data_IF_985637519261
#
_entry.id   IF_985637519261
#
_cell.length_a   1.000
_cell.length_b   1.000
_cell.length_c   1.000
_cell.angle_alpha   90.00
_cell.angle_beta   90.00
_cell.angle_gamma   90.00
#
_symmetry.space_group_name_H-M   'P 1'
#
loop_
_entity.id
_entity.type
_entity.pdbx_description
1 polymer ?
#
# COMPACT_ATOMS: atom_id res chain seq x y z
N UNK A 1 23.72 0.10 -22.83
CA UNK A 1 24.10 0.04 -21.24
C UNK A 1 23.17 -0.55 -20.85
N UNK A 2 23.86 -1.62 -19.82
CA UNK A 2 22.66 -2.30 -18.81
C UNK A 2 22.93 -2.13 -17.43
N UNK A 3 22.22 -1.40 -16.49
CA UNK A 3 21.86 -1.52 -14.78
C UNK A 3 22.44 -2.73 -14.02
N UNK A 4 23.23 -2.60 -13.39
CA UNK A 4 23.51 -3.71 -12.59
C UNK A 4 23.15 -3.76 -11.00
N UNK A 5 23.57 -4.70 -10.06
CA UNK A 5 23.04 -5.14 -8.82
C UNK A 5 23.92 -6.02 -8.31
N UNK A 6 24.43 -5.04 -7.18
CA UNK A 6 25.61 -5.28 -6.29
C UNK A 6 24.95 -5.82 -5.12
N UNK A 7 25.34 -7.24 -3.91
CA UNK A 7 25.14 -7.49 -2.97
C UNK A 7 26.42 -7.04 -2.17
N UNK A 8 25.99 -6.88 -0.93
CA UNK A 8 27.01 -6.02 0.11
C UNK A 8 26.67 -6.97 1.29
N UNK A 9 27.47 -7.78 1.98
CA UNK A 9 26.57 -8.67 2.73
C UNK A 9 27.90 -7.99 3.89
N UNK A 10 27.16 -8.23 5.51
CA UNK A 10 28.09 -8.60 6.57
C UNK A 10 27.88 -6.63 7.01
N UNK A 11 27.14 -5.94 6.54
CA UNK A 11 27.05 -4.88 7.15
C UNK A 11 26.41 -5.13 9.24
N UNK A 12 27.33 -4.43 10.14
CA UNK A 12 27.26 -4.90 10.99
C UNK A 12 26.13 -3.36 11.61
N UNK A 13 25.26 -4.17 12.39
CA UNK A 13 24.02 -3.34 12.80
C UNK A 13 24.17 -3.38 14.19
N UNK A 14 24.82 -2.22 14.61
CA UNK A 14 25.34 -2.36 16.06
C UNK A 14 24.20 -2.31 17.10
N UNK A 15 23.43 -1.37 17.32
CA UNK A 15 22.14 -1.21 17.84
C UNK A 15 21.20 -2.47 17.88
N UNK A 16 21.46 -3.04 16.84
CA UNK A 16 20.00 -4.53 17.16
C UNK A 16 21.05 -5.59 17.50
N UNK A 17 22.43 -5.43 17.19
CA UNK A 17 23.22 -6.69 17.64
C UNK A 17 23.11 -7.60 16.62
N UNK A 18 23.04 -7.16 15.35
CA UNK A 18 23.08 -8.41 14.11
C UNK A 18 23.68 -8.01 12.86
N UNK A 19 24.27 -8.73 11.46
CA UNK A 19 24.50 -8.24 10.80
C UNK A 19 23.46 -8.39 9.59
N UNK A 20 23.66 -7.11 8.45
CA UNK A 20 22.44 -7.15 6.98
C UNK A 20 23.26 -7.56 5.91
N UNK A 21 22.73 -7.67 5.03
CA UNK A 21 22.99 -8.22 3.51
C UNK A 21 22.40 -6.74 2.73
N UNK A 22 22.95 -5.90 1.96
CA UNK A 22 21.36 -4.76 1.19
C UNK A 22 22.31 -4.98 -0.02
N UNK A 23 21.28 -5.07 -1.39
CA UNK A 23 21.13 -5.24 -3.21
C UNK A 23 21.44 -3.90 -3.53
N UNK A 24 22.21 -3.36 -3.98
CA UNK A 24 22.46 -1.58 -4.88
C UNK A 24 22.75 -2.16 -6.00
N UNK A 25 21.30 -1.49 -6.23
CA UNK A 25 21.13 -1.29 -8.23
C UNK A 25 22.09 0.12 -8.48
N UNK A 26 22.45 -0.08 -9.51
CA UNK A 26 23.16 0.83 -10.25
C UNK A 26 22.74 1.35 -11.36
N UNK A 27 22.84 2.31 -11.64
CA UNK A 27 21.87 2.76 -13.24
C UNK A 27 22.97 2.60 -14.15
N UNK A 28 22.20 2.27 -15.33
CA UNK A 28 23.16 2.14 -16.72
C UNK A 28 24.34 3.18 -17.13
N UNK A 29 24.20 4.18 -16.52
CA UNK A 29 25.09 5.11 -17.03
C UNK A 29 26.06 4.86 -16.13
N UNK A 30 26.07 4.52 -15.18
CA UNK A 30 27.04 4.36 -13.58
C UNK A 30 28.46 4.34 -14.36
N UNK A 31 29.00 3.51 -14.76
CA UNK A 31 30.58 2.98 -15.22
C UNK A 31 30.97 3.59 -16.37
N UNK A 32 30.23 4.57 -17.41
CA UNK A 32 30.81 5.30 -18.26
C UNK A 32 30.85 6.90 -18.11
N UNK A 33 29.71 7.30 -17.11
CA UNK A 33 29.99 8.56 -16.34
C UNK A 33 30.35 8.55 -14.91
N UNK A 34 31.68 9.10 -14.97
CA UNK A 34 32.59 8.89 -14.18
C UNK A 34 32.25 10.10 -13.13
N UNK A 35 31.73 11.14 -14.07
CA UNK A 35 31.78 12.48 -12.83
C UNK A 35 30.21 12.57 -12.33
N UNK A 36 29.50 12.18 -12.54
CA UNK A 36 28.03 12.17 -12.65
C UNK A 36 27.80 11.69 -10.60
N UNK A 37 26.80 12.46 -10.17
CA UNK A 37 26.56 11.41 -9.40
C UNK A 37 25.14 11.31 -8.95
N UNK A 38 24.34 10.61 -8.08
CA UNK A 38 22.83 9.94 -8.33
C UNK A 38 22.05 10.49 -7.30
N UNK A 39 21.18 10.82 -6.84
CA UNK A 39 20.18 10.30 -5.64
C UNK A 39 19.79 9.18 -5.56
N UNK A 40 19.57 8.65 -4.30
CA UNK A 40 19.37 7.44 -3.54
C UNK A 40 18.39 7.19 -3.16
N UNK A 41 17.53 5.96 -3.07
CA UNK A 41 16.67 5.34 -3.30
C UNK A 41 17.22 4.26 -1.71
N UNK A 42 16.49 4.67 -0.27
CA UNK A 42 16.59 3.38 0.49
C UNK A 42 15.46 2.64 0.40
N UNK A 43 15.46 1.25 0.55
CA UNK A 43 14.25 0.52 0.10
C UNK A 43 14.39 -0.54 1.53
N UNK A 44 13.52 -0.52 2.44
CA UNK A 44 12.87 -1.86 3.43
C UNK A 44 12.96 -3.25 2.79
N UNK A 45 12.88 -4.42 3.29
CA UNK A 45 12.64 -5.57 2.76
C UNK A 45 13.39 -6.11 1.70
N UNK A 46 14.28 -5.68 1.35
CA UNK A 46 15.32 -6.00 0.17
C UNK A 46 15.29 -7.03 -0.63
N UNK A 47 15.08 -8.28 -0.06
CA UNK A 47 15.28 -9.45 -0.20
C UNK A 47 14.05 -9.67 -1.11
N UNK A 48 13.03 -8.69 -1.13
CA UNK A 48 11.57 -8.72 -2.48
C UNK A 48 11.84 -7.46 -3.16
N UNK A 49 12.65 -6.88 -3.35
CA UNK A 49 12.67 -5.61 -4.17
C UNK A 49 12.98 -6.07 -5.92
N UNK A 50 14.25 -6.64 -5.94
CA UNK A 50 14.65 -7.01 -7.35
C UNK A 50 14.00 -8.16 -7.74
N UNK A 51 14.39 -9.41 -7.37
CA UNK A 51 13.74 -10.45 -7.41
C UNK A 51 12.86 -11.19 -6.11
N UNK A 52 12.31 -12.08 -6.53
CA UNK A 52 11.30 -12.87 -5.33
C UNK A 52 12.22 -14.05 -5.35
N UNK A 53 12.11 -13.99 -3.62
CA UNK A 53 12.79 -14.67 -2.90
C UNK A 53 11.39 -15.57 -2.22
N UNK A 54 9.93 -15.19 -2.38
CA UNK A 54 8.97 -15.77 -1.94
C UNK A 54 9.12 -16.82 -3.02
N UNK A 55 8.27 -18.08 -1.97
CA UNK A 55 7.55 -19.12 -2.97
C UNK A 55 6.43 -18.78 -4.01
N UNK A 56 5.85 -17.75 -3.46
CA UNK A 56 4.66 -17.49 -4.44
C UNK A 56 4.97 -16.47 -5.39
N UNK A 57 6.65 -16.47 -5.72
CA UNK A 57 6.91 -15.78 -6.91
C UNK A 57 6.48 -14.10 -6.61
N UNK A 58 5.74 -13.60 -5.58
CA UNK A 58 5.95 -12.18 -5.60
C UNK A 58 7.25 -11.41 -5.25
N UNK A 59 7.19 -10.24 -6.29
CA UNK A 59 8.30 -9.34 -5.82
C UNK A 59 8.02 -7.72 -5.90
N UNK A 60 8.46 -7.03 -5.80
CA UNK A 60 8.43 -5.49 -6.46
C UNK A 60 8.55 -5.50 -7.97
N UNK A 61 9.61 -6.08 -8.16
CA UNK A 61 10.41 -6.21 -9.82
C UNK A 61 10.51 -4.92 -9.85
N UNK A 62 11.34 -4.46 -9.12
CA UNK A 62 11.53 -2.40 -9.55
C UNK A 62 12.63 -2.49 -10.50
N UNK A 63 13.84 -3.32 -10.71
CA UNK A 63 14.38 -3.13 -11.41
C UNK A 63 13.94 -2.97 -13.21
N UNK A 64 13.10 -3.90 -13.29
CA UNK A 64 12.10 -3.62 -14.57
C UNK A 64 11.61 -2.65 -14.73
N UNK A 65 10.99 -1.98 -13.52
CA UNK A 65 10.46 -0.39 -13.71
C UNK A 65 11.29 0.24 -13.43
N UNK A 66 12.58 0.11 -13.28
CA UNK A 66 13.58 1.36 -13.05
C UNK A 66 14.24 1.52 -14.24
N UNK A 67 15.02 -0.01 -14.84
CA UNK A 67 15.14 0.52 -16.58
C UNK A 67 14.46 0.89 -17.31
N UNK A 68 12.72 0.38 -17.40
CA UNK A 68 11.59 1.32 -18.16
C UNK A 68 11.42 2.43 -18.25
N UNK A 69 11.08 3.09 -16.73
CA UNK A 69 11.45 4.65 -16.55
C UNK A 69 12.43 5.80 -17.10
N UNK A 70 13.75 4.77 -16.62
CA UNK A 70 15.22 5.22 -17.22
C UNK A 70 15.15 5.73 -18.51
N UNK A 71 15.03 4.36 -19.65
CA UNK A 71 15.14 3.96 -20.85
C UNK A 71 14.25 4.63 -21.46
N UNK A 72 13.13 5.17 -20.79
CA UNK A 72 12.17 6.18 -21.42
C UNK A 72 12.19 7.68 -21.14
N UNK A 73 13.07 8.32 -20.51
CA UNK A 73 13.60 9.01 -19.93
C UNK A 73 12.52 9.95 -18.99
N UNK A 74 11.89 9.19 -18.54
CA UNK A 74 10.32 8.97 -17.38
C UNK A 74 11.01 9.92 -15.74
N UNK A 75 12.04 9.16 -15.45
CA UNK A 75 13.09 9.45 -14.36
C UNK A 75 14.76 9.50 -14.59
N UNK A 76 15.24 10.54 -14.09
CA UNK A 76 16.20 10.90 -14.02
C UNK A 76 17.10 9.67 -13.22
N UNK A 77 18.52 8.68 -13.56
CA UNK A 77 19.18 7.49 -13.03
C UNK A 77 19.35 7.73 -11.35
N UNK A 78 18.86 6.87 -11.07
CA UNK A 78 19.22 6.81 -9.29
C UNK A 78 20.01 5.83 -8.63
N UNK A 79 20.53 5.41 -7.66
CA UNK A 79 20.98 4.52 -7.51
C UNK A 79 19.52 3.61 -6.27
N UNK A 80 19.63 2.53 -6.03
CA UNK A 80 19.23 2.15 -5.42
C UNK A 80 19.40 0.66 -4.36
N UNK A 81 19.19 1.40 -2.82
CA UNK A 81 19.82 0.84 -1.67
C UNK A 81 18.75 -0.38 -0.85
N UNK A 82 18.63 -1.75 -1.59
CA UNK A 82 17.35 -2.31 -1.07
C UNK A 82 18.18 -3.29 0.48
N UNK A 83 17.48 -2.91 1.99
CA UNK A 83 17.91 -3.28 2.72
C UNK A 83 17.54 -4.52 3.36
N UNK A 84 18.36 -5.58 3.62
CA UNK A 84 17.40 -7.04 4.33
C UNK A 84 16.61 -6.56 5.42
N UNK A 85 15.78 -7.23 5.32
CA UNK A 85 14.83 -7.56 6.91
C UNK A 85 15.24 -8.64 7.72
N UNK A 86 15.45 -8.73 9.06
CA UNK A 86 15.87 -9.97 9.87
C UNK A 86 14.36 -10.50 10.50
N UNK A 87 14.07 -11.86 10.22
CA UNK A 87 12.96 -12.51 10.27
C UNK A 87 13.14 -12.63 11.85
N UNK A 88 14.03 -12.99 12.35
CA UNK A 88 13.80 -13.28 13.73
C UNK A 88 13.41 -12.49 14.72
N UNK A 89 13.73 -10.90 14.07
CA UNK A 89 13.11 -10.46 15.06
C UNK A 89 11.85 -9.36 14.98
N UNK A 90 11.06 -10.19 13.66
CA UNK A 90 10.09 -10.19 13.44
C UNK A 90 9.56 -8.89 12.58
N UNK A 91 8.51 -8.18 12.91
CA UNK A 91 8.27 -6.73 12.76
C UNK A 91 8.63 -5.77 13.54
N UNK A 92 9.46 -5.88 14.48
CA UNK A 92 9.96 -5.47 15.76
C UNK A 92 10.50 -4.17 15.67
N UNK A 93 11.39 -4.16 14.74
CA UNK A 93 12.37 -2.65 13.68
C UNK A 93 11.23 -1.61 12.61
N UNK A 94 10.02 -2.24 13.04
CA UNK A 94 9.19 -1.23 11.73
C UNK A 94 8.48 -0.61 12.88
N UNK A 95 8.47 -1.26 14.07
CA UNK A 95 7.56 -0.09 15.45
C UNK A 95 8.32 0.87 16.21
N UNK A 96 8.06 2.13 16.04
CA UNK A 96 9.06 2.96 17.18
C UNK A 96 8.35 3.00 18.20
N UNK A 97 7.26 4.20 18.24
CA UNK A 97 6.39 5.27 19.68
C UNK A 97 4.90 3.98 20.12
N UNK A 98 4.43 3.47 19.31
CA UNK A 98 2.97 2.56 19.75
C UNK A 98 3.32 1.41 18.86
N UNK A 99 3.06 0.19 19.63
CA UNK A 99 2.47 -0.72 18.79
C UNK A 99 1.69 -1.75 19.20
N UNK A 100 0.66 -2.38 18.94
CA UNK A 100 -1.03 -3.43 19.49
C UNK A 100 -0.33 -4.58 20.21
N UNK A 101 1.16 -5.32 19.81
CA UNK A 101 1.25 -6.16 19.97
C UNK A 101 2.44 -6.01 20.72
N UNK A 102 2.37 -7.32 21.47
CA UNK A 102 3.32 -7.62 22.87
C UNK A 102 4.94 -8.08 22.29
N UNK A 103 5.67 -6.61 21.59
CA UNK A 103 6.59 -7.20 20.98
C UNK A 103 7.52 -5.63 21.46
N UNK A 104 8.84 -6.15 21.39
CA UNK A 104 9.95 -4.93 21.40
C UNK A 104 10.22 -3.91 20.41
N UNK A 105 9.72 -2.36 20.35
CA UNK A 105 9.83 -1.32 19.35
C UNK A 105 11.33 -1.53 19.41
N UNK A 106 11.82 -1.71 18.19
CA UNK A 106 13.11 -1.35 17.88
C UNK A 106 13.55 -0.73 16.66
N UNK A 107 12.22 0.39 16.21
CA UNK A 107 12.65 1.28 15.23
C UNK A 107 13.62 2.35 15.22
N UNK A 108 13.82 2.92 16.56
CA UNK A 108 14.56 3.74 16.66
C UNK A 108 16.41 3.18 16.48
N UNK A 109 16.49 1.87 16.48
CA UNK A 109 17.61 0.91 16.27
C UNK A 109 17.83 0.81 14.88
N UNK A 110 16.75 0.49 14.26
CA UNK A 110 16.66 0.30 13.11
C UNK A 110 16.92 1.78 11.96
N UNK A 111 16.47 2.75 12.87
CA UNK A 111 16.65 4.18 12.30
C UNK A 111 18.32 4.75 12.12
N UNK A 112 18.43 4.12 13.38
CA UNK A 112 20.00 4.68 13.66
C UNK A 112 21.11 3.72 12.85
N UNK A 113 20.87 2.36 12.45
CA UNK A 113 21.49 1.99 11.35
C UNK A 113 21.58 2.44 10.06
N UNK A 114 20.29 2.71 9.29
CA UNK A 114 20.38 3.36 8.04
C UNK A 114 20.90 4.61 8.35
N UNK A 115 21.29 5.81 9.15
CA UNK A 115 20.92 7.16 9.11
C UNK A 115 22.78 6.66 9.31
N UNK A 116 23.03 6.39 10.50
CA UNK A 116 25.01 6.39 10.75
C UNK A 116 25.63 5.44 10.40
N UNK A 117 25.23 4.24 9.89
CA UNK A 117 26.13 2.82 10.01
C UNK A 117 25.79 2.69 8.38
N UNK A 118 24.47 2.69 7.77
CA UNK A 118 24.79 2.25 6.23
C UNK A 118 24.80 3.44 5.67
N UNK A 119 24.31 4.76 5.43
CA UNK A 119 24.23 5.56 4.66
C UNK A 119 25.20 5.95 4.26
N UNK A 120 26.65 6.63 5.33
CA UNK A 120 27.84 6.82 5.54
C UNK A 120 28.91 5.80 4.64
N UNK A 121 28.59 4.44 4.49
CA UNK A 121 28.91 3.24 3.88
C UNK A 121 29.23 3.46 2.57
N UNK A 122 27.52 3.69 2.15
CA UNK A 122 27.03 3.42 0.67
C UNK A 122 27.50 5.36 0.36
N UNK A 123 27.56 6.01 0.86
CA UNK A 123 27.61 7.73 0.67
C UNK A 123 29.21 7.78 0.14
N UNK A 124 29.98 6.93 0.71
CA UNK A 124 31.47 6.99 0.78
C UNK A 124 31.54 5.46 -0.66
N UNK A 125 30.98 4.76 -0.53
CA UNK A 125 31.60 3.17 -1.73
C UNK A 125 30.85 3.66 -3.16
N UNK A 126 30.07 5.05 -3.06
CA UNK A 126 28.64 5.31 -4.05
C UNK A 126 29.25 6.83 -4.73
N UNK A 127 28.79 6.80 -6.15
CA UNK A 127 28.60 8.50 -6.11
C UNK A 127 27.34 8.87 -6.10
N UNK A 128 26.69 9.40 -4.62
CA UNK A 128 25.65 9.95 -4.20
C UNK A 128 25.58 11.34 -3.95
N UNK A 129 24.61 11.64 -4.22
CA UNK A 129 23.76 13.19 -3.95
C UNK A 129 23.27 12.81 -2.61
N UNK A 130 24.24 13.39 -1.68
CA UNK A 130 23.83 12.89 -0.32
C UNK A 130 23.03 13.59 0.96
N UNK A 131 22.61 14.64 0.19
CA UNK A 131 21.71 15.63 0.73
C UNK A 131 19.92 15.18 1.25
N UNK A 132 19.68 15.83 1.94
CA UNK A 132 17.82 14.95 2.12
C UNK A 132 17.33 15.27 0.85
N UNK A 133 17.17 16.09 -0.20
CA UNK A 133 16.76 16.34 -1.51
C UNK A 133 17.03 15.51 -2.12
N UNK A 134 17.75 15.12 -2.46
CA UNK A 134 17.97 14.19 -2.80
C UNK A 134 18.32 12.33 -2.48
N UNK A 135 17.86 12.36 -1.45
CA UNK A 135 18.08 11.12 -0.81
C UNK A 135 16.25 10.39 -0.52
N UNK A 136 16.12 9.57 -0.79
CA UNK A 136 14.60 8.93 -0.59
C UNK A 136 14.80 7.59 0.35
N UNK A 137 13.29 7.58 0.98
CA UNK A 137 13.27 6.28 1.83
C UNK A 137 12.01 5.41 1.30
N UNK A 138 11.68 4.48 1.00
CA UNK A 138 10.50 3.90 0.74
C UNK A 138 9.74 2.22 1.41
N UNK A 139 8.75 2.26 1.92
CA UNK A 139 8.75 0.53 2.70
C UNK A 139 7.24 0.52 2.16
N UNK A 140 6.56 -0.75 2.03
CA UNK A 140 5.34 -1.01 2.14
C UNK A 140 5.00 -1.56 3.41
N UNK A 141 3.29 -1.31 4.01
CA UNK A 141 2.96 -2.24 5.34
C UNK A 141 3.83 -1.55 6.60
N UNK A 142 3.97 -2.70 7.31
CA UNK A 142 4.80 -2.30 8.30
C UNK A 142 6.00 -1.91 8.08
N UNK A 143 6.76 -1.67 7.02
CA UNK A 143 7.83 -0.95 6.69
C UNK A 143 7.64 0.38 6.18
N UNK A 144 6.12 0.53 5.57
CA UNK A 144 5.63 2.14 4.97
C UNK A 144 5.25 2.87 6.32
N UNK A 145 4.84 2.08 7.77
CA UNK A 145 5.04 2.77 8.65
C UNK A 145 6.15 3.39 9.58
N UNK A 146 7.19 2.10 9.23
CA UNK A 146 9.00 2.88 9.68
C UNK A 146 9.33 3.87 8.52
N UNK A 147 8.92 3.98 6.66
CA UNK A 147 9.22 5.45 6.52
C UNK A 147 8.66 6.40 7.08
N UNK A 148 7.28 6.31 7.43
CA UNK A 148 6.53 7.45 7.93
C UNK A 148 7.40 7.93 9.54
N UNK A 149 7.69 7.29 10.15
CA UNK A 149 8.42 7.70 11.51
C UNK A 149 9.59 8.40 11.25
N UNK A 150 10.46 6.99 10.22
CA UNK A 150 12.36 7.53 10.03
C UNK A 150 11.86 8.60 9.47
N UNK A 151 11.52 9.05 8.42
CA UNK A 151 11.71 10.10 7.90
C UNK A 151 10.90 11.82 7.82
N UNK A 152 9.67 11.56 8.82
CA UNK A 152 9.23 12.46 9.71
C UNK A 152 10.13 12.86 10.60
N UNK A 153 10.84 12.65 11.50
CA UNK A 153 11.85 12.27 12.64
C UNK A 153 13.07 12.84 11.99
N UNK A 154 13.39 12.42 10.68
CA UNK A 154 14.74 13.19 10.03
C UNK A 154 14.68 13.60 8.70
N UNK A 155 14.19 14.84 8.89
CA UNK A 155 13.93 15.81 7.49
C UNK A 155 14.93 16.03 6.58
N UNK A 156 15.75 16.20 7.67
CA UNK A 156 17.65 16.95 7.10
C UNK A 156 18.18 15.75 6.97
N UNK A 157 18.11 14.24 6.42
CA UNK A 157 18.75 13.23 5.98
C UNK A 157 17.50 12.53 4.99
N UNK A 158 16.51 12.52 5.09
CA UNK A 158 15.48 11.80 4.20
C UNK A 158 14.27 13.15 3.31
N UNK A 159 14.44 13.64 2.38
CA UNK A 159 13.49 14.92 2.06
C UNK A 159 12.67 13.77 0.95
N UNK A 160 12.25 13.03 0.73
CA UNK A 160 11.27 11.86 -0.16
C UNK A 160 10.77 10.85 0.73
N UNK A 161 9.87 10.89 0.75
CA UNK A 161 8.93 9.26 1.51
C UNK A 161 7.88 9.20 0.79
N UNK A 162 8.08 7.62 0.67
CA UNK A 162 7.30 6.62 -0.58
C UNK A 162 6.69 5.97 0.90
N UNK A 163 5.89 5.81 1.04
CA UNK A 163 5.11 5.24 2.22
C UNK A 163 3.85 4.60 1.43
N UNK A 164 3.82 3.14 1.32
CA UNK A 164 2.78 2.48 0.73
C UNK A 164 1.95 1.46 1.35
N UNK A 165 1.03 1.59 1.57
CA UNK A 165 -0.12 0.73 2.49
C UNK A 165 0.34 0.62 3.92
N UNK A 166 0.45 2.19 4.14
CA UNK A 166 1.13 2.14 5.79
C UNK A 166 0.60 1.25 6.64
N UNK A 167 1.26 0.60 7.50
CA UNK A 167 0.08 -0.31 8.95
C UNK A 167 0.08 0.50 9.76
N UNK A 168 -1.08 1.49 9.60
CA UNK A 168 -1.26 2.77 10.72
C UNK A 168 -1.79 2.63 11.82
N UNK A 169 -2.81 1.97 11.70
CA UNK A 169 -4.02 1.63 12.80
C UNK A 169 -4.09 -0.26 12.85
N UNK A 170 -3.81 -0.91 14.21
CA UNK A 170 -4.14 -2.51 14.32
C UNK A 170 -5.81 -1.90 14.68
N UNK A 171 -6.72 -3.44 14.49
CA UNK A 171 -8.12 -3.48 14.67
C UNK A 171 -7.56 -5.11 15.27
N UNK A 172 -8.01 -4.57 17.10
CA UNK A 172 -8.06 -5.59 17.86
C UNK A 172 -9.62 -6.44 17.03
N UNK A 173 -9.07 -7.95 16.73
CA UNK A 173 -10.16 -8.83 16.56
C UNK A 173 -11.42 -9.09 17.65
N UNK A 174 -11.43 -9.05 18.82
CA UNK A 174 -12.19 -9.59 19.85
C UNK A 174 -13.03 -8.86 20.18
N UNK A 175 -12.42 -7.49 20.68
CA UNK A 175 -13.41 -6.02 20.63
C UNK A 175 -13.59 -5.28 19.98
N UNK A 176 -13.02 -5.06 18.65
CA UNK A 176 -13.06 -4.36 17.16
C UNK A 176 -12.88 -2.55 17.70
N UNK A 177 -11.40 -2.53 18.77
CA UNK A 177 -10.80 -1.67 19.52
C UNK A 177 -9.97 -1.30 18.32
N UNK A 178 -10.06 0.29 17.49
CA UNK A 178 -8.60 0.91 16.65
C UNK A 178 -7.59 0.80 17.79
N UNK A 179 -6.54 0.57 17.01
CA UNK A 179 -5.29 1.23 17.74
C UNK A 179 -3.90 1.93 17.07
N UNK A 180 -3.69 3.20 17.03
CA UNK A 180 -3.10 3.34 16.14
C UNK A 180 -1.24 2.90 16.55
N UNK A 181 -0.62 3.10 15.68
CA UNK A 181 0.32 2.28 15.14
C UNK A 181 1.45 3.15 15.10
N UNK A 182 1.23 4.78 14.93
CA UNK A 182 2.11 5.93 14.74
C UNK A 182 1.45 6.80 15.75
N UNK A 183 2.80 7.74 16.18
CA UNK A 183 2.54 9.50 16.24
C UNK A 183 2.11 10.56 15.37
N UNK A 184 1.01 11.34 15.10
CA UNK A 184 1.37 12.31 14.06
C UNK A 184 2.73 12.95 14.09
N UNK A 185 3.61 13.23 12.84
CA UNK A 185 4.26 14.46 12.97
C UNK A 185 3.88 15.31 12.27
N UNK A 186 4.58 16.92 12.17
CA UNK A 186 4.69 17.92 11.47
C UNK A 186 5.52 17.74 10.30
N UNK A 187 4.67 17.23 8.98
CA UNK A 187 5.82 17.41 8.15
C UNK A 187 6.64 18.36 7.78
N UNK A 188 7.85 18.48 7.47
CA UNK A 188 9.02 19.40 7.22
C UNK A 188 8.29 20.28 5.85
N UNK A 189 8.14 21.62 5.16
CA UNK A 189 8.21 22.16 3.99
C UNK A 189 8.96 21.75 2.93
N UNK A 190 10.32 21.23 3.15
CA UNK A 190 11.26 20.97 2.21
C UNK A 190 10.96 19.36 1.84
N UNK A 191 10.12 18.68 2.46
CA UNK A 191 9.57 17.68 2.52
C UNK A 191 9.02 16.92 1.11
N UNK A 192 9.15 15.78 0.37
CA UNK A 192 7.44 15.30 -0.33
C UNK A 192 7.85 13.76 0.15
N UNK A 193 6.16 13.71 -0.13
CA UNK A 193 5.66 12.40 0.98
C UNK A 193 4.76 12.07 -0.46
N UNK A 194 4.94 10.49 -0.71
CA UNK A 194 4.07 9.95 -1.48
C UNK A 194 3.54 9.02 -0.46
N UNK A 195 2.28 9.36 0.07
CA UNK A 195 1.28 8.32 0.63
C UNK A 195 0.25 7.32 -0.13
N UNK A 196 0.22 6.20 -0.18
CA UNK A 196 -1.00 5.48 -1.09
C UNK A 196 -1.67 4.36 -0.25
N UNK A 197 -3.01 3.21 -0.21
CA UNK A 197 -3.73 3.10 0.00
C UNK A 197 -4.36 1.91 -1.39
N UNK A 198 -4.22 0.37 -1.63
CA UNK A 198 -4.62 0.02 -1.99
C UNK A 198 -6.92 -0.18 -1.64
N UNK A 199 -7.48 -0.13 -2.87
CA UNK A 199 -9.04 -0.33 -2.18
C UNK A 199 -9.64 -1.25 -1.69
N UNK A 200 -8.77 -2.51 -1.75
CA UNK A 200 -9.26 -3.97 -1.84
C UNK A 200 -8.52 -4.22 -0.61
N UNK A 201 -8.06 -3.42 0.24
CA UNK A 201 -7.02 -4.02 1.09
C UNK A 201 -7.82 -3.73 2.67
N UNK A 202 -9.57 -4.08 2.27
CA UNK A 202 -10.28 -4.52 3.31
C UNK A 202 -11.23 -2.88 4.05
N UNK A 203 -11.21 -3.04 5.49
CA UNK A 203 -12.68 -2.07 5.62
C UNK A 203 -12.10 -0.91 5.99
N UNK A 204 -11.12 -1.08 7.14
CA UNK A 204 -10.38 -0.11 7.95
C UNK A 204 -9.07 0.74 7.30
N UNK A 205 -8.03 -0.12 6.94
CA UNK A 205 -7.23 0.55 6.26
C UNK A 205 -7.33 1.68 5.56
N UNK A 206 -8.11 1.13 4.13
CA UNK A 206 -8.03 2.52 3.30
C UNK A 206 -9.01 4.21 4.47
N UNK A 207 -9.74 4.00 4.71
CA UNK A 207 -10.47 4.99 5.71
C UNK A 207 -8.77 5.64 6.62
N UNK A 208 -8.54 5.11 6.85
CA UNK A 208 -7.06 5.22 8.11
C UNK A 208 -6.48 6.49 6.99
N UNK A 209 -5.92 5.41 5.97
CA UNK A 209 -4.69 6.07 5.34
C UNK A 209 -5.25 7.39 4.62
N UNK A 210 -5.92 7.47 4.33
CA UNK A 210 -7.06 8.50 3.91
C UNK A 210 -6.68 9.67 4.69
N UNK A 211 -7.40 9.31 5.76
CA UNK A 211 -7.26 10.62 7.06
C UNK A 211 -5.84 10.95 7.27
N UNK A 212 -4.97 10.06 7.24
CA UNK A 212 -3.77 10.22 7.34
C UNK A 212 -3.19 11.36 6.60
N UNK A 213 -3.79 11.22 4.98
CA UNK A 213 -3.32 12.23 3.80
C UNK A 213 -4.30 13.48 4.34
N UNK A 214 -5.60 13.40 4.64
CA UNK A 214 -6.57 14.81 4.72
C UNK A 214 -5.57 15.49 6.06
N UNK A 215 -5.32 15.06 7.17
CA UNK A 215 -4.42 15.44 8.28
C UNK A 215 -2.80 15.91 8.07
N UNK A 216 -2.33 15.47 6.65
CA UNK A 216 -1.23 16.49 6.57
C UNK A 216 -1.67 17.14 5.48
N UNK A 217 -2.03 17.29 4.60
CA UNK A 217 -2.52 18.60 4.34
C UNK A 217 -3.38 19.69 5.11
N UNK A 218 -3.70 19.38 6.04
CA UNK A 218 -4.71 20.26 6.89
C UNK A 218 -3.22 20.82 7.98
N UNK A 219 -2.05 19.85 7.65
CA UNK A 219 -0.73 20.24 8.85
C UNK A 219 -0.13 20.98 8.09
N UNK A 220 -0.31 21.48 6.14
CA UNK A 220 0.38 22.47 5.45
C UNK A 220 1.06 21.89 4.52
N UNK A 221 0.93 20.41 4.19
CA UNK A 221 1.15 20.33 2.91
C UNK A 221 0.71 20.00 1.82
N UNK A 222 1.32 20.60 0.81
CA UNK A 222 0.45 21.03 -0.81
C UNK A 222 0.11 19.90 -1.65
N UNK A 223 -0.98 19.52 -2.01
CA UNK A 223 -1.30 18.35 -2.98
C UNK A 223 -0.83 18.31 -4.36
N UNK A 224 0.00 17.46 -4.68
CA UNK A 224 0.59 18.31 -6.29
C UNK A 224 1.72 18.54 -6.11
N UNK A 225 2.35 18.78 -4.79
CA UNK A 225 3.69 20.02 -5.11
C UNK A 225 4.24 19.16 -3.59
N UNK A 226 3.99 18.73 -2.70
CA UNK A 226 4.75 17.88 -0.98
C UNK A 226 4.12 16.85 -0.78
N UNK A 227 2.79 16.78 -1.15
CA UNK A 227 2.11 15.33 -1.00
C UNK A 227 1.41 14.91 -2.13
N UNK A 228 1.41 13.69 -2.39
CA UNK A 228 0.61 13.01 -3.69
C UNK A 228 -0.16 11.91 -2.68
N UNK A 229 -1.50 11.46 -2.50
CA UNK A 229 -2.37 10.33 -2.43
C UNK A 229 -2.72 10.07 -3.25
N UNK A 230 -2.96 8.56 -3.34
CA UNK A 230 -3.19 7.66 -4.07
C UNK A 230 -3.98 6.55 -3.42
N UNK A 231 -5.57 6.23 -3.89
CA UNK A 231 -6.25 5.20 -3.36
C UNK A 231 -6.48 4.51 -4.77
N UNK A 232 -5.64 3.17 -4.89
CA UNK A 232 -5.74 2.69 -5.91
C UNK A 232 -7.22 1.34 -5.68
N UNK A 233 -8.19 1.97 -6.31
CA UNK A 233 -9.32 1.19 -6.29
C UNK A 233 -9.40 -0.14 -6.26
N UNK A 234 -8.31 -1.04 -6.99
CA UNK A 234 -8.48 -2.48 -6.95
C UNK A 234 -7.46 -3.41 -6.60
N UNK A 235 -6.27 -2.22 -5.97
CA UNK A 235 -5.34 -2.96 -5.26
C UNK A 235 -5.19 -3.82 -3.89
N UNK A 236 -4.69 -4.79 -4.13
CA UNK A 236 -4.40 -5.78 -2.49
C UNK A 236 -3.44 -4.93 -1.86
N UNK A 237 -3.33 -5.79 -0.47
CA UNK A 237 -2.33 -5.60 0.50
C UNK A 237 -1.37 -6.71 -0.08
N UNK A 238 -0.17 -6.39 -1.40
CA UNK A 238 0.66 -6.95 -1.71
C UNK A 238 1.58 -6.47 -2.03
N UNK A 239 2.89 -7.26 -2.48
CA UNK A 239 4.22 -6.70 -3.06
C UNK A 239 4.01 -6.72 -4.66
N UNK A 240 3.44 -7.82 -5.41
CA UNK A 240 2.96 -7.42 -6.72
C UNK A 240 2.62 -6.25 -7.10
N UNK A 241 1.30 -5.78 -6.24
CA UNK A 241 0.31 -4.12 -6.52
C UNK A 241 0.94 -3.27 -5.96
N UNK A 242 1.98 -3.14 -4.65
CA UNK A 242 3.10 -2.33 -4.35
C UNK A 242 4.27 -2.08 -5.41
N UNK A 243 4.18 -3.30 -6.15
CA UNK A 243 5.04 -3.04 -7.26
C UNK A 243 5.20 -2.30 -8.40
N UNK A 244 3.78 -2.45 -8.98
CA UNK A 244 2.91 -2.08 -9.99
C UNK A 244 2.97 -0.16 -9.41
N UNK A 245 2.36 0.04 -8.48
CA UNK A 245 2.59 1.11 -7.99
C UNK A 245 3.73 2.16 -7.58
N UNK A 246 4.84 1.26 -7.41
CA UNK A 246 6.21 1.99 -7.53
C UNK A 246 6.46 2.82 -8.14
N UNK A 247 6.16 2.51 -9.56
CA UNK A 247 6.86 4.00 -10.63
C UNK A 247 5.86 5.30 -10.56
N UNK A 248 4.96 5.12 -9.14
CA UNK A 248 4.61 6.59 -8.89
C UNK A 248 5.12 7.31 -8.09
N UNK A 249 5.32 6.91 -7.47
CA UNK A 249 6.26 7.76 -6.20
C UNK A 249 7.77 8.08 -6.84
N UNK A 250 8.80 6.92 -7.50
CA UNK A 250 9.49 7.32 -8.44
C UNK A 250 9.36 8.70 -9.42
N UNK A 251 8.24 8.82 -10.45
CA UNK A 251 8.00 9.75 -11.10
C UNK A 251 8.04 10.92 -10.62
N UNK A 252 7.38 10.98 -9.51
CA UNK A 252 7.15 12.35 -8.24
C UNK A 252 8.27 12.34 -7.90
N UNK A 253 8.96 11.62 -7.42
CA UNK A 253 10.69 12.20 -6.92
C UNK A 253 11.56 12.58 -8.03
N UNK A 254 11.75 11.98 -8.92
CA UNK A 254 12.78 11.31 -9.81
C UNK A 254 12.39 11.77 -11.24
N UNK A 255 11.25 11.95 -11.47
CA UNK A 255 10.82 12.34 -12.91
C UNK A 255 10.51 14.38 -13.12
N UNK A 256 9.78 14.15 -14.10
CA UNK A 256 9.52 15.97 -14.27
C UNK A 256 8.02 15.66 -13.67
N UNK A 257 7.97 17.19 -13.76
CA UNK A 257 6.44 17.58 -13.44
C UNK A 257 5.39 16.83 -14.44
N UNK A 258 4.01 16.63 -13.89
CA UNK A 258 3.31 16.13 -14.89
C UNK A 258 2.05 17.04 -14.86
N UNK A 259 1.09 17.24 -15.72
CA UNK A 259 0.02 18.18 -15.93
C UNK A 259 -1.03 17.13 -16.62
N UNK A 260 -2.28 17.66 -15.64
CA UNK A 260 -3.77 16.91 -15.28
C UNK A 260 -3.81 16.52 -16.52
N UNK A 261 -4.20 15.12 -17.31
CA UNK A 261 -4.44 14.87 -18.65
C UNK A 261 -6.03 14.33 -18.29
N UNK A 262 -6.07 13.58 -17.06
CA UNK A 262 -7.63 12.93 -17.39
C UNK A 262 -7.82 12.31 -15.87
N UNK A 263 -9.38 12.48 -15.67
CA UNK A 263 -10.05 12.12 -14.07
C UNK A 263 -10.88 11.26 -14.47
N UNK A 264 -10.96 9.65 -13.75
CA UNK A 264 -11.84 9.01 -13.08
C UNK A 264 -12.43 8.93 -12.05
N UNK A 265 -13.67 9.25 -12.35
CA UNK A 265 -14.31 8.84 -10.82
C UNK A 265 -15.21 7.63 -10.54
N UNK A 266 -14.49 7.11 -9.29
CA UNK A 266 -14.78 5.77 -8.63
C UNK A 266 -15.79 6.12 -7.09
N UNK A 267 -16.62 5.50 -6.72
CA UNK A 267 -17.28 5.13 -5.84
C UNK A 267 -18.99 4.99 -6.16
N UNK A 268 -19.40 5.19 -5.35
CA UNK A 268 -20.87 4.79 -5.50
C UNK A 268 -22.36 4.87 -6.44
N UNK A 269 -22.67 3.86 -6.74
CA UNK A 269 -23.99 4.80 -7.83
C UNK A 269 -25.19 5.19 -6.82
N UNK A 270 -25.26 4.52 -5.81
CA UNK A 270 -26.56 4.56 -5.02
C UNK A 270 -25.63 5.19 -3.54
N UNK A 271 -26.68 5.76 -2.92
CA UNK A 271 -26.58 6.33 -1.72
C UNK A 271 -27.18 6.10 -0.62
N UNK A 272 -27.43 5.70 0.54
CA UNK A 272 -28.71 6.38 1.67
C UNK A 272 -28.61 6.92 2.13
N UNK A 273 -30.13 8.20 2.74
CA UNK A 273 -29.66 9.03 4.11
C UNK A 273 -29.30 8.69 5.07
N UNK A 274 -30.25 7.32 5.41
CA UNK A 274 -29.65 5.93 6.35
C UNK A 274 -28.63 5.44 5.82
N UNK A 275 -27.37 4.94 6.10
CA UNK A 275 -26.86 3.88 5.92
C UNK A 275 -25.18 4.38 6.11
N UNK A 276 -24.20 3.38 5.39
CA UNK A 276 -22.99 3.97 5.61
C UNK A 276 -22.28 5.36 4.81
N UNK A 277 -21.24 5.75 5.24
CA UNK A 277 -20.78 6.70 4.50
C UNK A 277 -20.20 6.43 3.00
N UNK A 278 -20.32 7.49 2.28
CA UNK A 278 -19.92 6.93 0.85
C UNK A 278 -18.88 8.50 0.92
N UNK A 279 -17.82 8.10 -0.36
CA UNK A 279 -16.79 8.78 -0.87
C UNK A 279 -16.56 8.40 -2.44
N UNK A 280 -16.71 9.73 -3.29
CA UNK A 280 -16.39 9.58 -4.64
C UNK A 280 -14.41 9.72 -4.53
N UNK A 281 -13.92 8.92 -5.00
CA UNK A 281 -12.29 8.72 -5.42
C UNK A 281 -12.04 9.47 -6.58
N UNK A 282 -12.07 10.48 -6.79
CA UNK A 282 -11.34 11.25 -7.86
C UNK A 282 -9.59 10.66 -8.50
N UNK A 283 -9.73 9.98 -9.13
CA UNK A 283 -8.18 9.46 -9.42
C UNK A 283 -7.97 10.24 -11.19
N UNK A 284 -6.55 10.86 -11.03
CA UNK A 284 -6.31 12.00 -11.84
C UNK A 284 -5.26 11.07 -12.42
N UNK A 285 -4.93 11.60 -13.75
CA UNK A 285 -3.72 10.92 -14.50
C UNK A 285 -3.21 12.03 -15.07
N UNK A 286 -1.84 11.98 -15.00
CA UNK A 286 -1.13 13.23 -15.64
C UNK A 286 -0.02 12.46 -16.55
N UNK A 287 -0.25 13.80 -17.49
CA UNK A 287 0.89 13.42 -18.80
C UNK A 287 2.23 12.56 -18.93
N UNK A 288 2.02 12.76 -17.69
CA UNK A 288 3.94 11.84 -17.51
C UNK A 288 3.20 10.48 -16.83
N UNK A 289 2.50 10.11 -16.67
CA UNK A 289 1.83 8.53 -16.44
C UNK A 289 2.12 8.33 -14.58
N UNK A 290 1.94 9.62 -14.18
CA UNK A 290 1.81 9.80 -12.10
C UNK A 290 0.03 9.82 -11.99
N UNK A 291 -0.23 9.05 -11.29
CA UNK A 291 -2.00 8.91 -10.67
C UNK A 291 -2.10 9.23 -9.40
N UNK A 292 -2.90 9.96 -9.07
CA UNK A 292 -3.16 10.64 -7.57
C UNK A 292 -4.52 10.73 -7.24
N UNK A 293 -5.23 10.35 -5.71
CA UNK A 293 -6.49 10.43 -5.70
C UNK A 293 -6.21 12.29 -5.23
N UNK A 294 -7.38 13.16 -6.28
CA UNK A 294 -7.66 14.34 -5.77
C UNK A 294 -8.50 14.46 -4.42
N UNK A 295 -7.90 15.16 -3.21
CA UNK A 295 -8.83 15.26 -1.82
C UNK A 295 -9.05 16.94 -1.99
N UNK A 296 -8.37 17.60 -2.48
CA UNK A 296 -8.91 18.86 -2.97
C UNK A 296 -9.68 19.31 -4.17
N UNK A 297 -10.99 17.96 -4.77
CA UNK A 297 -11.44 18.19 -6.13
C UNK A 297 -12.20 19.33 -5.97
N UNK A 298 -12.74 20.47 -7.17
CA UNK A 298 -13.79 20.84 -7.28
C UNK A 298 -15.26 20.01 -7.80
N UNK A 299 -16.07 19.67 -7.15
CA UNK A 299 -17.46 18.96 -7.09
C UNK A 299 -18.69 19.98 -7.35
N UNK A 300 -19.35 19.74 -8.38
CA UNK A 300 -20.96 20.48 -8.45
C UNK A 300 -21.63 19.28 -8.69
N UNK A 301 -23.23 19.40 -8.36
CA UNK A 301 -23.99 18.78 -8.31
C UNK A 301 -24.90 19.44 -8.66
N UNK A 302 -26.26 18.47 -9.95
CA UNK A 302 -27.23 19.56 -10.65
C UNK A 302 -27.82 19.89 -9.76
N UNK A 303 -28.32 19.02 -8.67
CA UNK A 303 -29.46 19.46 -7.33
C UNK A 303 -28.70 18.76 -6.17
N UNK A 304 -27.90 19.82 -5.78
CA UNK A 304 -27.63 20.09 -4.36
C UNK A 304 -28.47 20.24 -3.28
N UNK A 305 -29.88 19.37 -3.47
CA UNK A 305 -31.38 19.95 -2.48
C UNK A 305 -31.37 17.89 -2.23
N UNK A 306 -30.20 17.13 -3.28
CA UNK A 306 -30.32 15.94 -2.96
C UNK A 306 -29.15 15.54 -2.39
N UNK A 307 -28.06 15.63 -2.89
CA UNK A 307 -26.50 15.35 -2.11
C UNK A 307 -25.98 16.53 -2.35
N UNK A 308 -24.89 17.05 -1.62
CA UNK A 308 -23.78 17.47 -1.10
C UNK A 308 -22.32 16.74 -1.38
N UNK A 309 -21.47 17.06 -1.68
CA UNK A 309 -20.42 16.51 -1.69
C UNK A 309 -19.41 17.46 -1.72
N UNK A 310 -18.44 17.17 -0.59
CA UNK A 310 -17.17 17.49 -0.08
C UNK A 310 -15.74 17.56 -0.83
N UNK A 311 -15.02 18.48 -0.94
CA UNK A 311 -13.79 18.75 -1.69
C UNK A 311 -13.27 16.89 -1.47
N UNK A 312 -13.06 16.78 -1.13
CA UNK A 312 -12.42 15.18 -0.46
C UNK A 312 -13.25 14.57 -1.09
N UNK A 313 -14.77 14.63 -1.47
CA UNK A 313 -15.15 13.26 -2.13
C UNK A 313 -16.28 13.06 -1.47
N UNK A 314 -16.72 13.52 0.12
CA UNK A 314 -17.56 12.70 0.65
C UNK A 314 -18.97 12.86 0.55
N UNK A 315 -19.66 12.01 0.54
CA UNK A 315 -21.08 11.78 -0.14
C UNK A 315 -22.18 12.45 1.39
N UNK A 316 -22.90 13.66 0.96
CA UNK A 316 -24.19 13.65 2.16
C UNK A 316 -25.69 13.87 1.65
N UNK A 317 -26.03 12.76 1.72
CA UNK A 317 -27.14 12.67 1.03
C UNK A 317 -28.07 13.54 1.85
N UNK A 318 -28.94 14.24 1.38
CA UNK A 318 -29.76 15.13 1.48
C UNK A 318 -31.82 14.87 1.78
N UNK A 319 -31.68 14.15 0.18
CA UNK A 319 -33.35 13.89 -0.31
C UNK A 319 -33.21 12.99 -0.91
N UNK A 320 -34.25 12.00 -0.95
CA UNK A 320 -34.31 10.58 -1.93
C UNK A 320 -34.49 11.54 -3.67
N UNK A 321 -33.91 10.85 -4.25
CA UNK A 321 -33.89 11.49 -6.14
C UNK A 321 -32.61 10.90 -6.36
N UNK A 322 -32.48 11.49 -8.23
CA UNK A 322 -31.33 11.04 -8.42
C UNK A 322 -30.54 12.52 -8.87
N UNK A 323 -29.23 12.58 -8.80
CA UNK A 323 -28.49 13.99 -9.49
C UNK A 323 -27.54 13.61 -10.49
N UNK A 324 -26.76 13.96 -10.57
CA UNK A 324 -25.49 14.14 -11.65
C UNK A 324 -24.01 14.87 -10.75
N UNK A 325 -23.48 14.09 -10.32
CA UNK A 325 -22.32 15.05 -9.70
C UNK A 325 -20.88 14.86 -10.72
N UNK A 326 -20.88 15.94 -11.02
CA UNK A 326 -19.49 16.84 -11.72
C UNK A 326 -18.24 16.89 -11.03
N UNK A 327 -17.57 15.96 -11.48
CA UNK A 327 -16.06 16.63 -10.89
C UNK A 327 -15.44 17.79 -11.89
N UNK A 328 -14.38 18.60 -11.74
CA UNK A 328 -13.80 19.26 -12.54
C UNK A 328 -12.46 19.99 -11.87
N UNK A 329 -11.06 19.04 -12.60
CA UNK A 329 -9.72 20.41 -12.24
C UNK A 329 -10.05 21.11 -13.44
N UNK A 330 -8.65 22.03 -13.40
CA UNK A 330 -8.02 22.81 -14.47
C UNK A 330 -8.02 21.99 -16.19
N UNK A 331 -7.70 21.06 -16.25
CA UNK A 331 -7.89 20.42 -17.08
C UNK A 331 -8.76 19.27 -17.97
N UNK A 332 -9.48 18.83 -16.95
CA UNK A 332 -9.92 17.17 -16.66
C UNK A 332 -11.59 17.54 -16.19
N UNK A 333 -12.49 16.68 -16.74
CA UNK A 333 -14.08 17.06 -15.83
C UNK A 333 -14.25 15.44 -16.31
N UNK A 334 -14.94 15.05 -15.05
CA UNK A 334 -15.69 13.66 -15.14
C UNK A 334 -17.07 13.78 -14.53
N UNK A 335 -18.14 13.16 -14.70
CA UNK A 335 -19.30 12.75 -14.28
C UNK A 335 -20.07 11.52 -13.62
N UNK A 336 -20.74 11.14 -12.58
CA UNK A 336 -20.90 10.15 -12.60
C UNK A 336 -22.72 10.02 -11.56
N UNK A 337 -23.66 9.48 -12.07
CA UNK A 337 -25.61 9.89 -11.64
C UNK A 337 -25.43 8.96 -10.73
N UNK A 338 -25.82 9.70 -9.67
CA UNK A 338 -26.27 9.01 -7.93
C UNK A 338 -27.56 9.23 -7.32
N UNK A 339 -27.78 8.20 -7.15
CA UNK A 339 -29.05 7.66 -6.61
C UNK A 339 -29.23 7.95 -5.32
N UNK A 340 -29.79 8.50 -4.62
CA UNK A 340 -30.49 8.75 -3.32
C UNK A 340 -31.66 8.13 -2.60
N UNK A 341 -31.22 7.45 -1.77
CA UNK A 341 -32.59 6.90 -1.46
C UNK A 341 -32.83 7.08 0.01
N UNK A 342 -33.85 6.88 0.99
CA UNK A 342 -33.96 7.00 2.10
C UNK A 342 -33.32 6.15 3.22
N UNK A 343 -33.32 5.03 2.48
CA UNK A 343 -32.61 3.93 3.47
C UNK A 343 -31.49 2.68 2.53
N UNK A 344 -30.05 2.71 2.83
CA UNK A 344 -29.35 1.73 2.31
C UNK A 344 -28.73 1.25 3.43
N UNK A 345 -28.60 0.19 3.55
CA UNK A 345 -28.54 -0.78 4.67
C UNK A 345 -26.19 -0.65 4.63
N UNK A 346 -26.18 -0.21 5.65
CA UNK A 346 -24.58 0.04 6.03
C UNK A 346 -23.73 -1.08 6.11
N UNK A 347 -24.41 -2.85 5.81
CA UNK A 347 -23.94 -3.49 5.91
C UNK A 347 -24.60 -4.84 4.64
N UNK A 348 -23.85 -5.72 4.31
CA UNK A 348 -24.22 -6.62 3.79
C UNK A 348 -23.82 -7.75 4.05
N UNK A 349 -24.80 -8.79 3.74
CA UNK A 349 -24.53 -9.68 4.11
C UNK A 349 -23.90 -10.98 3.20
N UNK A 350 -22.42 -11.64 3.50
CA UNK A 350 -21.81 -12.14 2.31
C UNK A 350 -21.83 -13.80 2.89
N UNK A 351 -22.29 -14.88 2.30
CA UNK A 351 -22.46 -16.33 2.56
C UNK A 351 -20.98 -16.48 1.44
N UNK A 352 -20.14 -17.29 1.79
CA UNK A 352 -18.84 -17.77 1.35
C UNK A 352 -18.14 -19.60 1.20
N UNK A 353 -18.71 -20.04 0.26
CA UNK A 353 -18.15 -21.58 -0.42
C UNK A 353 -17.12 -22.01 -0.26
N UNK A 354 -16.94 -22.83 0.59
CA UNK A 354 -15.34 -23.26 -0.38
C UNK A 354 -15.22 -24.83 -0.58
N UNK A 355 -15.09 -25.62 -1.79
CA UNK A 355 -14.70 -26.77 -1.92
C UNK A 355 -13.05 -26.47 -2.17
N UNK A 356 -12.61 -27.81 -1.19
CA UNK A 356 -11.17 -28.26 -0.62
C UNK A 356 -10.82 -29.70 -1.28
N UNK A 357 -9.89 -29.64 -1.84
CA UNK A 357 -9.00 -30.93 -2.84
C UNK A 357 -8.85 -32.17 -1.66
N UNK A 358 -9.60 -32.89 -1.47
CA UNK A 358 -9.62 -34.56 -1.08
C UNK A 358 -8.03 -34.80 0.03
N UNK A 359 -6.93 -34.05 -0.34
CA UNK A 359 -5.89 -34.57 0.59
C UNK A 359 -5.71 -33.39 1.91
N UNK A 360 -6.89 -32.37 1.92
CA UNK A 360 -7.16 -31.32 2.75
C UNK A 360 -7.65 -32.30 3.85
N UNK A 361 -6.56 -32.04 5.35
CA UNK A 361 -6.83 -32.80 6.34
C UNK A 361 -8.27 -32.40 7.17
N UNK A 362 -8.86 -33.56 8.10
CA UNK A 362 -10.33 -33.07 8.63
C UNK A 362 -10.29 -32.18 9.76
N UNK A 363 -9.44 -31.81 10.28
CA UNK A 363 -9.14 -30.70 11.23
C UNK A 363 -8.70 -29.55 10.91
N UNK A 364 -8.25 -29.30 9.64
CA UNK A 364 -7.94 -27.91 8.63
C UNK A 364 -8.62 -26.75 8.72
N UNK A 365 -8.21 -25.64 9.71
CA UNK A 365 -8.67 -24.31 9.88
C UNK A 365 -8.81 -23.55 7.98
N UNK A 366 -9.93 -23.44 7.28
CA UNK A 366 -9.89 -22.74 6.63
C UNK A 366 -10.06 -21.59 6.61
N UNK A 367 -9.95 -20.08 5.77
CA UNK A 367 -9.83 -18.88 5.84
C UNK A 367 -10.27 -18.37 4.73
N UNK A 368 -10.95 -17.85 4.26
CA UNK A 368 -11.18 -16.81 2.93
C UNK A 368 -10.82 -15.27 3.22
N UNK A 369 -11.97 -14.51 3.07
CA UNK A 369 -12.49 -12.76 3.64
C UNK A 369 -12.52 -12.80 5.64
N UNK A 370 -12.79 -14.41 5.53
CA UNK A 370 -13.03 -14.36 7.22
C UNK A 370 -13.08 -16.08 7.49
N UNK A 371 -12.85 -17.21 8.58
CA UNK A 371 -12.93 -18.19 8.84
C UNK A 371 -13.92 -18.74 8.37
N UNK A 372 -14.15 -20.13 7.91
CA UNK A 372 -15.27 -20.60 7.28
C UNK A 372 -15.28 -22.12 8.20
N UNK A 373 -16.47 -22.38 8.83
CA UNK A 373 -16.90 -23.16 9.35
C UNK A 373 -17.19 -25.16 8.14
N UNK A 374 -16.28 -25.88 9.31
CA UNK A 374 -16.98 -27.13 8.24
C UNK A 374 -18.21 -27.63 8.07
N UNK A 375 -18.50 -28.02 6.64
CA UNK A 375 -20.00 -28.53 6.52
C UNK A 375 -20.04 -30.02 6.53
N UNK A 376 -19.19 -30.30 6.00
CA UNK A 376 -18.99 -31.85 5.35
C UNK A 376 -17.56 -32.16 4.74
N UNK A 377 -16.60 -32.77 4.66
CA UNK A 377 -16.00 -33.08 4.22
C UNK A 377 -15.75 -32.88 2.45
N UNK A 378 -14.63 -32.32 2.70
CA UNK A 378 -13.82 -31.15 1.67
C UNK A 378 -15.40 -30.24 1.34
N UNK A 379 -15.91 -29.57 2.39
CA UNK A 379 -16.84 -28.01 1.58
C UNK A 379 -16.94 -27.52 3.37
N UNK A 380 -16.40 -26.41 3.10
CA UNK A 380 -16.72 -25.64 4.18
C UNK A 380 -17.11 -24.08 3.90
N UNK A 381 -17.81 -23.49 4.92
CA UNK A 381 -18.98 -21.88 4.28
C UNK A 381 -18.70 -21.15 6.15
N UNK A 382 -18.80 -20.30 6.01
CA UNK A 382 -19.09 -18.87 6.64
C UNK A 382 -19.78 -18.26 6.21
N UNK A 383 -20.52 -17.38 6.57
CA UNK A 383 -21.32 -16.16 6.89
C UNK A 383 -20.94 -14.80 7.84
N UNK A 384 -20.84 -13.84 6.63
CA UNK A 384 -20.19 -12.46 8.11
C UNK A 384 -21.42 -10.90 7.06
N UNK A 385 -21.69 -10.88 7.94
CA UNK A 385 -22.05 -8.81 7.56
C UNK A 385 -20.80 -7.89 7.55
N UNK A 386 -20.91 -7.80 6.47
CA UNK A 386 -19.76 -6.76 5.95
C UNK A 386 -20.20 -5.24 5.72
N UNK A 387 -19.58 -4.32 6.08
CA UNK A 387 -19.60 -2.84 6.09
C UNK A 387 -19.72 -2.86 4.05
N UNK A 388 -21.01 -2.29 3.92
CA UNK A 388 -21.11 -1.96 2.55
C UNK A 388 -20.10 -1.17 1.41
N UNK A 389 -19.58 -1.77 0.47
CA UNK A 389 -18.88 -0.89 -0.30
C UNK A 389 -17.41 -0.95 0.11
N UNK A 390 -16.78 -2.38 0.71
CA UNK A 390 -15.85 -2.93 1.06
C UNK A 390 -15.41 -3.70 -0.19
N UNK A 391 -14.29 -3.72 -0.21
CA UNK A 391 -13.69 -4.71 -1.37
C UNK A 391 -12.49 -5.78 -0.58
N UNK A 392 -12.45 -6.51 -1.12
CA UNK A 392 -11.46 -7.26 -0.07
C UNK A 392 -10.74 -8.34 -1.95
N UNK A 393 -8.99 -8.22 -2.15
CA UNK A 393 -8.80 -8.99 -2.24
C UNK A 393 -7.83 -10.03 -1.78
N UNK A 394 -8.14 -11.26 -2.00
CA UNK A 394 -7.96 -12.72 -0.66
C UNK A 394 -7.35 -13.56 -1.21
N UNK A 395 -6.70 -14.84 -0.89
CA UNK A 395 -6.38 -15.94 -1.32
C UNK A 395 -7.04 -17.22 -0.08
N UNK A 396 -7.56 -18.39 -0.85
CA UNK A 396 -7.90 -18.94 0.77
C UNK A 396 -6.82 -19.69 1.03
N UNK A 397 -6.94 -20.00 2.41
CA UNK A 397 -5.62 -20.30 3.00
C UNK A 397 -6.59 -21.18 4.26
N UNK A 398 -5.24 -22.16 4.41
CA UNK A 398 -5.04 -23.46 5.64
C UNK A 398 -4.40 -23.09 6.68
N UNK A 399 -5.39 -22.34 7.64
CA UNK A 399 -4.18 -22.08 8.79
C UNK A 399 -3.45 -20.49 8.00
N UNK A 400 -2.13 -20.90 8.60
CA UNK A 400 -1.34 -19.98 8.89
C UNK A 400 0.14 -20.24 8.36
N UNK A 401 -0.26 -21.69 7.43
CA UNK A 401 0.53 -22.39 6.78
C UNK A 401 0.86 -22.67 5.20
N UNK A 402 -0.26 -22.45 4.80
CA UNK A 402 -0.75 -23.04 3.30
C UNK A 402 -1.46 -21.83 2.43
N UNK A 403 -1.71 -21.83 1.35
CA UNK A 403 -2.31 -21.32 0.61
C UNK A 403 -3.02 -22.07 -0.69
N UNK A 404 -3.94 -21.82 -1.29
CA UNK A 404 -4.36 -21.82 -2.72
C UNK A 404 -3.25 -21.94 -4.23
N UNK A 405 -3.48 -23.55 -4.24
CA UNK A 405 -2.54 -23.53 -5.42
C UNK A 405 -3.59 -24.42 -6.77
N UNK A 406 -3.08 -23.80 -7.83
CA UNK A 406 -3.48 -24.67 -9.36
C UNK A 406 -3.23 -26.00 -9.01
N UNK A 407 -4.09 -26.86 -9.42
CA UNK A 407 -3.80 -28.86 -9.69
C UNK A 407 -2.31 -28.97 -9.95
N UNK A 408 -1.64 -27.90 -10.84
CA UNK A 408 0.02 -27.81 -10.92
C UNK A 408 0.76 -27.95 -9.32
N UNK A 409 0.21 -27.28 -8.34
CA UNK A 409 0.54 -26.54 -7.28
C UNK A 409 1.77 -25.40 -7.62
N UNK A 410 1.09 -24.84 -8.91
CA UNK A 410 1.55 -23.24 -8.63
C UNK A 410 0.79 -21.77 -7.89
N UNK A 411 1.36 -21.12 -7.54
CA UNK A 411 0.07 -20.18 -7.10
C UNK A 411 -0.54 -19.24 -8.08
N UNK A 412 -2.22 -19.58 -7.14
CA UNK A 412 -3.10 -18.47 -8.29
C UNK A 412 -3.32 -16.96 -8.41
N UNK A 413 -3.92 -16.41 -9.20
CA UNK A 413 -4.08 -15.07 -8.44
C UNK A 413 -4.85 -14.78 -7.01
N UNK A 414 -5.12 -13.78 -6.75
CA UNK A 414 -6.00 -13.31 -5.43
C UNK A 414 -7.57 -13.32 -6.75
N UNK A 415 -7.98 -13.96 -5.64
CA UNK A 415 -9.56 -13.44 -5.75
C UNK A 415 -9.80 -12.38 -4.91
N UNK A 416 -11.52 -11.96 -5.74
CA UNK A 416 -12.02 -10.51 -5.44
C UNK A 416 -13.43 -10.86 -4.72
N UNK A 417 -13.62 -10.21 -3.43
CA UNK A 417 -14.78 -10.12 -3.17
C UNK A 417 -15.27 -8.46 -2.94
N UNK A 418 -16.40 -8.07 -3.75
CA UNK A 418 -16.92 -6.81 -2.93
C UNK A 418 -18.33 -6.78 -2.53
N UNK A 419 -18.00 -6.23 -1.37
CA UNK A 419 -19.30 -6.63 -0.44
C UNK A 419 -20.21 -5.19 -0.70
N UNK A 420 -20.90 -5.35 -2.07
CA UNK A 420 -21.87 -4.16 -2.08
C UNK A 420 -23.11 -4.78 -2.54
N UNK A 421 -23.65 -5.80 -2.03
CA UNK A 421 -24.66 -6.43 -2.12
C UNK A 421 -24.71 -8.08 -0.82
N UNK A 422 -25.61 -8.39 -0.43
CA UNK A 422 -26.35 -9.11 -0.27
C UNK A 422 -26.27 -10.79 -1.07
N UNK A 423 -25.54 -11.55 -0.69
CA UNK A 423 -24.52 -12.40 -1.70
C UNK A 423 -24.33 -13.45 -1.31
N UNK A 424 -23.74 -14.87 -1.93
CA UNK A 424 -23.80 -16.31 -2.01
C UNK A 424 -22.63 -16.06 -2.95
N UNK A 425 -20.74 -16.59 -2.52
CA UNK A 425 -20.07 -16.62 -3.64
C UNK A 425 -19.83 -18.50 -3.18
N UNK A 426 -19.10 -18.91 -4.39
CA UNK A 426 -18.66 -20.26 -4.20
C UNK A 426 -17.10 -20.51 -4.95
N UNK A 427 -16.67 -20.91 -4.07
CA UNK A 427 -14.74 -20.94 -4.63
C UNK A 427 -14.37 -22.63 -4.83
N UNK A 428 -13.49 -23.01 -5.35
CA UNK A 428 -12.76 -24.05 -5.68
C UNK A 428 -11.79 -23.95 -5.64
N UNK A 429 -10.82 -24.72 -4.52
CA UNK A 429 -9.27 -24.73 -4.18
C UNK A 429 -8.92 -26.27 -4.90
N UNK A 430 -8.04 -26.57 -6.29
CA UNK A 430 -7.28 -27.18 -6.38
C UNK A 430 -6.13 -28.19 -5.42
N UNK A 431 -5.45 -27.71 -4.90
CA UNK A 431 -4.11 -27.77 -4.55
C UNK A 431 -3.96 -26.88 -3.78
N UNK A 432 -2.82 -27.02 -2.42
CA UNK A 432 -2.04 -26.59 -1.39
C UNK A 432 -0.63 -26.48 -1.53
N UNK A 433 -0.01 -25.02 -1.41
CA UNK A 433 1.38 -24.97 -1.20
C UNK A 433 2.07 -23.94 -0.58
N UNK A 434 3.12 -24.58 0.45
CA UNK A 434 3.46 -24.39 1.79
C UNK A 434 3.77 -22.97 1.33
N UNK A 435 3.51 -21.89 2.11
CA UNK A 435 3.75 -20.90 2.42
C UNK A 435 5.45 -20.67 3.28
N UNK A 436 6.46 -20.27 2.89
CA UNK A 436 7.53 -20.24 3.73
C UNK A 436 7.11 -20.12 5.36
N UNK A 437 8.02 -20.74 6.03
CA UNK A 437 7.92 -20.78 7.50
C UNK A 437 8.38 -18.59 7.90
N UNK A 438 7.75 -17.87 8.07
CA UNK A 438 7.96 -16.77 8.78
C UNK A 438 7.32 -15.77 7.66
N UNK A 439 6.29 -15.80 6.73
CA UNK A 439 5.02 -15.44 6.21
C UNK A 439 4.35 -14.89 6.69
N UNK A 440 4.22 -15.21 8.09
CA UNK A 440 3.31 -15.10 9.57
C UNK A 440 4.29 -14.81 10.81
N UNK A 441 4.00 -12.92 10.42
CA UNK A 441 3.69 -12.70 12.51
C UNK A 441 2.11 -12.43 12.38
N UNK A 442 2.05 -12.46 13.41
CA UNK A 442 0.30 -12.78 13.86
C UNK A 442 -0.34 -11.15 13.43
N UNK A 443 0.14 -10.15 12.94
CA UNK A 443 0.65 -8.92 12.69
C UNK A 443 0.11 -8.57 11.06
N UNK A 444 0.59 -9.46 10.35
CA UNK A 444 0.27 -8.89 8.87
C UNK A 444 -0.75 -8.95 8.33
N UNK A 445 -1.97 -10.02 8.91
CA UNK A 445 -3.08 -9.82 8.22
C UNK A 445 -4.68 -10.41 9.42
N UNK A 446 -4.28 -8.89 10.62
CA UNK A 446 -5.38 -8.62 11.22
C UNK A 446 -5.51 -7.08 11.13
#
# INVERSE_FOLDING_TARGET
MESRILSLSGLNASRLNNERDAWIYLPPSYDDLQSLRYPVLYMHVGQHVFQSRKRSGETWGLRETLDGLIRNGEIQEIIVVAVEHKQNEGASEYFHDQCAYPIQMLGEQYEFFLIYELKPIIDRMFRTLSDASHTALMGSSAAGLATYNIGMRNPDVFGLLGILSPFFVHLDEETFVEQKQYRPHKPNPGQKLWLDIGGAEGFFMPIHVRSVAEELLSSGCVQGETLYFYEEPDAAHAETDWGRRAQLPLRFFFGREGVSQRVDLFGPDTVGMEGASATLNAVVTLDNGLMYTDLEGGYTVDHPAILEVTPEGRLHPRKPGETIVRYQNRNSQASVKIAVVEKLSATVTVEVEVSVPDTTPEDASIHAVFKLSKVRKGLYRGTARLPRGVCFQFKVSRGYEKEEADDQNRPVPYRRLDADRDQKVSYIVDNWIDLPAGEHTKGELS
#
